data_IF_715155926025
#
_entry.id   IF_715155926025
#
_cell.length_a   1.000
_cell.length_b   1.000
_cell.length_c   1.000
_cell.angle_alpha   90.00
_cell.angle_beta   90.00
_cell.angle_gamma   90.00
#
_symmetry.space_group_name_H-M   'P 1'
#
loop_
_entity.id
_entity.type
_entity.pdbx_description
1 polymer ?
#
# COMPACT_ATOMS: atom_id res chain seq x y z
N UNK A 1 -24.73 1.76 28.07
CA UNK A 1 -24.78 1.32 26.76
C UNK A 1 -23.82 0.97 26.23
N UNK A 2 -23.63 0.33 25.48
CA UNK A 2 -23.01 -1.17 24.13
C UNK A 2 -21.66 0.55 23.43
N UNK A 3 -20.81 0.38 23.83
CA UNK A 3 -20.13 1.28 23.00
C UNK A 3 -19.76 0.28 21.51
N UNK A 4 -20.55 0.76 20.57
CA UNK A 4 -20.25 -0.03 19.51
C UNK A 4 -18.86 0.11 18.72
N UNK A 5 -18.21 -1.42 19.06
CA UNK A 5 -17.16 -1.03 18.33
C UNK A 5 -17.45 -1.13 16.68
N UNK A 6 -17.31 0.09 16.34
CA UNK A 6 -17.11 0.29 14.83
C UNK A 6 -16.16 -0.15 14.10
N UNK A 7 -16.51 -1.59 13.83
CA UNK A 7 -15.30 -2.43 13.59
C UNK A 7 -14.71 -1.74 12.10
N UNK A 8 -13.93 -0.35 12.43
CA UNK A 8 -12.94 -0.11 11.68
C UNK A 8 -12.67 -1.37 10.61
N UNK A 9 -13.08 -1.50 9.30
CA UNK A 9 -12.74 -2.12 8.39
C UNK A 9 -11.53 -2.38 8.32
N UNK A 10 -10.53 -2.75 8.63
CA UNK A 10 -9.39 -3.52 8.00
C UNK A 10 -8.93 -3.64 7.07
N UNK A 11 -8.70 -2.83 5.65
CA UNK A 11 -8.48 -3.14 4.97
C UNK A 11 -7.30 -4.35 4.59
N UNK A 12 -7.96 -5.01 3.97
CA UNK A 12 -6.29 -6.50 3.34
C UNK A 12 -6.39 -6.51 2.24
N UNK A 13 -5.35 -6.80 1.68
CA UNK A 13 -4.80 -7.12 0.05
C UNK A 13 -5.38 -8.55 0.33
N UNK A 14 -6.71 -8.98 -0.74
CA UNK A 14 -6.78 -10.44 -1.29
C UNK A 14 -6.84 -10.33 -2.58
N UNK A 15 -6.82 -9.68 -3.22
CA UNK A 15 -6.01 -9.53 -4.65
C UNK A 15 -4.92 -8.64 -4.92
N UNK A 16 -3.87 -9.40 -6.13
CA UNK A 16 -3.14 -8.63 -6.39
C UNK A 16 -3.17 -8.00 -7.83
N UNK A 17 -2.77 -6.46 -7.99
CA UNK A 17 -2.69 -6.25 -9.42
C UNK A 17 -0.95 -7.00 -9.73
N UNK A 18 -1.40 -7.45 -10.98
CA UNK A 18 0.09 -8.06 -11.93
C UNK A 18 0.37 -6.88 -13.03
N UNK A 19 -0.16 -5.46 -12.52
CA UNK A 19 0.20 -4.00 -13.01
C UNK A 19 1.42 -3.53 -12.67
N UNK A 20 2.26 -3.14 -13.16
CA UNK A 20 3.36 -2.32 -12.94
C UNK A 20 2.78 -0.45 -12.67
N UNK A 21 2.72 -0.04 -11.43
CA UNK A 21 1.89 1.39 -11.22
C UNK A 21 3.26 2.46 -11.57
N UNK A 22 2.43 3.93 -12.13
CA UNK A 22 3.54 4.49 -12.55
C UNK A 22 3.58 5.10 -11.01
N UNK A 23 5.23 5.10 -10.58
CA UNK A 23 5.69 5.55 -9.05
C UNK A 23 6.09 7.15 -8.38
N UNK A 24 5.51 7.75 -9.93
CA UNK A 24 5.17 9.23 -9.72
C UNK A 24 4.15 9.17 -8.89
N UNK A 25 3.14 8.92 -9.55
CA UNK A 25 1.91 9.00 -8.44
C UNK A 25 1.41 8.39 -7.18
N UNK A 26 2.38 7.29 -6.49
CA UNK A 26 2.19 6.62 -5.34
C UNK A 26 3.09 7.86 -4.53
N UNK A 27 2.35 8.23 -3.68
CA UNK A 27 2.46 9.35 -2.50
C UNK A 27 2.84 7.93 -1.25
N UNK A 28 2.52 6.97 -0.90
CA UNK A 28 2.66 6.53 0.52
C UNK A 28 2.33 4.85 -0.24
N UNK A 29 2.89 3.95 0.81
CA UNK A 29 2.67 2.37 1.29
C UNK A 29 2.16 2.18 2.46
N UNK A 30 1.80 0.86 2.35
CA UNK A 30 1.04 0.35 4.04
C UNK A 30 1.81 -1.28 3.61
N UNK A 31 2.66 -2.43 4.22
CA UNK A 31 2.72 -3.45 4.35
C UNK A 31 1.67 -4.17 4.76
N UNK A 32 1.27 -4.86 3.96
CA UNK A 32 0.37 -6.07 4.34
C UNK A 32 0.33 -7.52 4.30
N UNK A 33 0.40 -8.13 5.62
CA UNK A 33 1.35 -9.24 5.80
C UNK A 33 0.11 -10.54 6.08
N UNK A 34 -1.65 -10.19 6.04
CA UNK A 34 -2.55 -10.87 5.98
C UNK A 34 -3.62 -10.45 4.80
N UNK A 35 -4.31 -11.59 4.30
CA UNK A 35 -4.33 -13.09 4.43
C UNK A 35 -2.44 -12.84 3.56
N UNK A 36 -2.07 -12.44 2.75
CA UNK A 36 -0.58 -12.48 1.51
C UNK A 36 -0.13 -11.27 1.98
N UNK A 37 1.37 -11.96 1.64
CA UNK A 37 2.60 -10.60 1.78
C UNK A 37 2.14 -9.91 0.52
N UNK A 38 1.87 -8.96 0.61
CA UNK A 38 1.65 -7.64 0.00
C UNK A 38 2.41 -6.23 0.66
N UNK A 39 2.23 -5.26 -0.64
CA UNK A 39 2.61 -3.78 -0.58
C UNK A 39 1.00 -3.27 -0.72
N UNK A 40 0.29 -2.24 0.11
CA UNK A 40 -0.63 -1.95 -0.43
C UNK A 40 -0.09 0.18 -0.77
N UNK A 41 -0.03 0.36 -2.00
CA UNK A 41 0.11 1.86 -2.81
C UNK A 41 -0.93 2.33 -2.43
N UNK A 42 -0.80 3.83 -2.03
CA UNK A 42 -1.90 4.55 -2.04
C UNK A 42 -1.25 5.66 -2.76
N UNK A 43 -2.38 6.01 -4.10
CA UNK A 43 -1.97 7.19 -4.87
C UNK A 43 -2.25 8.30 -4.36
N UNK A 44 -1.81 9.30 -4.86
CA UNK A 44 -2.24 11.00 -4.42
C UNK A 44 -3.56 11.03 -4.89
N UNK A 45 -4.54 10.46 -5.40
CA UNK A 45 -6.18 10.77 -5.58
C UNK A 45 -6.85 9.56 -4.20
N UNK A 46 -5.59 9.53 -3.78
CA UNK A 46 -6.69 8.59 -2.22
C UNK A 46 -6.87 7.13 -2.68
N UNK A 47 -6.37 6.49 -3.91
CA UNK A 47 -7.00 4.99 -4.60
C UNK A 47 -5.61 4.41 -3.75
N UNK A 48 -6.26 2.70 -3.35
CA UNK A 48 -5.50 1.85 -2.50
C UNK A 48 -5.26 1.07 -3.78
N UNK A 49 -4.01 0.19 -3.65
CA UNK A 49 -3.38 -0.50 -5.05
C UNK A 49 -2.81 -1.40 -4.11
N UNK A 50 -3.12 -3.14 -4.03
CA UNK A 50 -2.68 -4.10 -3.93
C UNK A 50 -1.53 -5.08 -4.83
N UNK A 51 -0.33 -5.30 -4.64
CA UNK A 51 0.63 -5.86 -5.29
C UNK A 51 1.71 -6.42 -4.28
N UNK A 52 2.49 -7.66 -5.00
CA UNK A 52 2.83 -8.34 -4.55
C UNK A 52 4.11 -7.83 -4.15
N UNK A 53 4.89 -8.06 -2.42
CA UNK A 53 6.35 -7.23 -2.21
C UNK A 53 6.97 -8.01 -2.63
N UNK A 54 7.05 -9.33 -3.45
CA UNK A 54 8.36 -9.72 -3.96
C UNK A 54 8.90 -8.93 -5.45
N UNK A 55 7.99 -7.76 -6.46
CA UNK A 55 8.59 -7.34 -7.39
C UNK A 55 9.58 -6.34 -7.20
N UNK A 56 10.58 -6.50 -8.11
CA UNK A 56 11.70 -5.61 -7.82
C UNK A 56 11.15 -4.34 -8.06
N UNK A 57 10.12 -3.86 -8.64
CA UNK A 57 9.83 -2.12 -8.72
C UNK A 57 9.29 -2.01 -7.73
N UNK A 58 8.28 -2.59 -7.26
CA UNK A 58 8.00 -2.54 -5.75
C UNK A 58 9.00 -2.10 -4.73
N UNK A 59 10.23 -2.48 -4.73
CA UNK A 59 10.91 -2.67 -3.86
C UNK A 59 11.27 -0.57 -4.26
N UNK A 60 12.09 -0.75 -5.28
CA UNK A 60 11.97 0.41 -5.97
C UNK A 60 11.25 1.74 -5.86
N UNK A 61 9.98 1.32 -5.67
CA UNK A 61 8.84 2.35 -5.28
C UNK A 61 8.52 2.80 -3.98
N UNK A 62 8.77 1.85 -2.91
CA UNK A 62 8.92 1.94 -1.69
C UNK A 62 10.24 3.10 -1.49
N UNK A 63 11.40 2.41 -1.46
CA UNK A 63 12.62 2.90 -1.40
C UNK A 63 12.34 4.64 -1.98
N UNK A 64 11.81 4.96 -2.93
CA UNK A 64 11.22 6.37 -3.60
C UNK A 64 10.66 6.98 -2.86
N UNK A 65 9.42 6.34 -2.21
CA UNK A 65 8.52 7.34 -1.66
C UNK A 65 9.37 7.33 0.18
N UNK A 66 9.96 6.71 0.32
CA UNK A 66 11.08 6.95 1.87
C UNK A 66 12.41 7.98 1.50
N UNK A 67 12.63 8.17 0.42
CA UNK A 67 13.45 8.99 0.15
C UNK A 67 12.81 10.46 0.22
N UNK A 68 11.65 10.36 -0.51
CA UNK A 68 10.78 11.47 -0.62
C UNK A 68 10.27 11.77 1.00
N UNK A 69 9.85 11.52 1.78
CA UNK A 69 9.72 11.51 3.34
C UNK A 69 10.63 12.02 4.10
N UNK A 70 11.84 11.09 3.91
CA UNK A 70 13.19 12.01 4.12
C UNK A 70 13.68 12.86 3.82
N UNK A 71 13.43 13.01 2.93
CA UNK A 71 13.48 15.14 2.18
C UNK A 71 12.71 16.33 2.75
N UNK A 72 11.48 16.28 3.67
CA UNK A 72 10.93 16.63 4.02
C UNK A 72 11.47 17.05 5.44
#
# INVERSE_FOLDING_TARGET
GSASSQSMRRYSCATLSPRQLNIRNLISYEKQQVPIDAIMFITAKGIRICVGANQQWVQTAMRRIDERRAAK
#
